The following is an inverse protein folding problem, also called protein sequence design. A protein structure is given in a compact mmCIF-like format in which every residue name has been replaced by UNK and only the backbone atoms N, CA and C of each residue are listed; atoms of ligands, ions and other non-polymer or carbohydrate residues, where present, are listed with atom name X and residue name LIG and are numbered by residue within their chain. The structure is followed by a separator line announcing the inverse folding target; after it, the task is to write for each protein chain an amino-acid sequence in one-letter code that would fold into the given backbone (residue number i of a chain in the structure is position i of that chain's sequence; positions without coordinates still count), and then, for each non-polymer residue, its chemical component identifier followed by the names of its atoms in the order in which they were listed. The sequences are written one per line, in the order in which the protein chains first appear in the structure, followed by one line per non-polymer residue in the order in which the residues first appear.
data_IF_407700805026
#
_entry.id   IF_407700805026
#
_cell.length_a   1.000
_cell.length_b   1.000
_cell.length_c   1.000
_cell.angle_alpha   90.00
_cell.angle_beta   90.00
_cell.angle_gamma   90.00
#
_symmetry.space_group_name_H-M   'P 1'
#
loop_
_entity.id
_entity.type
_entity.pdbx_description
1 polymer ?
#
# COMPACT_ATOMS: atom_id res chain seq x y z
N UNK A 1 22.71 -16.12 -49.32
CA UNK A 1 21.35 -16.41 -48.73
C UNK A 1 21.13 -16.64 -47.05
N UNK A 2 21.83 -18.16 -47.12
CA UNK A 2 22.08 -18.71 -45.42
C UNK A 2 22.47 -17.26 -44.59
N UNK A 3 23.09 -16.74 -44.80
CA UNK A 3 23.76 -15.35 -43.26
C UNK A 3 22.53 -14.93 -43.12
N UNK A 4 21.81 -13.99 -43.76
CA UNK A 4 20.97 -13.42 -43.85
C UNK A 4 19.56 -14.21 -43.00
N UNK A 5 19.12 -15.55 -43.23
CA UNK A 5 18.35 -16.43 -42.54
C UNK A 5 18.45 -16.51 -41.09
N UNK A 6 19.78 -17.03 -40.95
CA UNK A 6 20.58 -17.35 -39.55
C UNK A 6 20.30 -16.35 -38.46
N UNK A 7 20.59 -14.67 -39.15
CA UNK A 7 20.39 -13.71 -38.20
C UNK A 7 18.98 -13.40 -38.39
N UNK A 8 18.49 -13.49 -38.89
CA UNK A 8 16.54 -13.37 -38.38
C UNK A 8 16.14 -14.21 -37.31
N UNK A 9 16.54 -15.42 -37.19
CA UNK A 9 15.77 -16.48 -36.51
C UNK A 9 16.88 -16.14 -35.25
N UNK A 10 17.44 -16.17 -34.85
CA UNK A 10 18.33 -15.29 -33.95
C UNK A 10 17.46 -14.21 -33.37
N UNK A 11 17.06 -13.02 -33.61
CA UNK A 11 16.49 -11.77 -33.67
C UNK A 11 15.50 -12.45 -33.27
N UNK A 12 14.48 -12.95 -34.16
CA UNK A 12 13.44 -13.64 -33.54
C UNK A 12 13.69 -14.19 -32.13
N UNK A 13 14.03 -14.99 -32.00
CA UNK A 13 14.05 -15.86 -30.98
C UNK A 13 14.37 -15.08 -29.14
N UNK A 14 15.30 -14.00 -29.91
CA UNK A 14 15.58 -13.30 -28.48
C UNK A 14 14.78 -12.55 -27.64
N UNK A 15 13.79 -11.53 -29.22
CA UNK A 15 12.62 -10.82 -28.82
C UNK A 15 11.79 -11.71 -28.36
N UNK A 16 11.38 -13.03 -28.75
CA UNK A 16 10.46 -13.86 -27.81
C UNK A 16 10.84 -14.13 -26.65
N UNK A 17 11.93 -14.46 -26.05
CA UNK A 17 12.37 -15.09 -24.77
C UNK A 17 12.33 -13.15 -23.98
N UNK A 18 13.13 -12.46 -24.70
CA UNK A 18 12.65 -10.75 -24.19
C UNK A 18 11.31 -10.72 -23.90
N UNK A 19 10.56 -10.73 -24.54
CA UNK A 19 9.24 -10.77 -24.20
C UNK A 19 8.13 -11.30 -23.22
N UNK A 20 8.93 -12.69 -23.36
CA UNK A 20 8.33 -13.77 -22.13
C UNK A 20 8.82 -13.25 -20.92
N UNK A 21 9.55 -13.28 -20.39
CA UNK A 21 10.81 -12.54 -19.20
C UNK A 21 10.21 -11.04 -19.01
N UNK A 22 9.84 -10.21 -20.20
CA UNK A 22 9.05 -8.98 -19.54
C UNK A 22 8.03 -8.95 -18.84
N UNK A 23 7.01 -9.93 -19.52
CA UNK A 23 5.76 -10.39 -18.75
C UNK A 23 5.87 -10.63 -17.95
N UNK A 24 6.62 -11.57 -17.57
CA UNK A 24 7.00 -12.53 -16.13
C UNK A 24 7.15 -11.45 -15.34
N UNK A 25 7.94 -10.83 -15.62
CA UNK A 25 8.81 -9.60 -14.36
C UNK A 25 7.95 -8.85 -14.09
N UNK A 26 6.90 -8.15 -15.42
CA UNK A 26 6.08 -7.58 -14.46
C UNK A 26 4.79 -7.87 -14.22
N UNK A 27 4.51 -9.15 -14.12
CA UNK A 27 3.41 -9.80 -13.32
C UNK A 27 4.09 -10.39 -11.91
N UNK A 28 4.98 -10.91 -11.98
CA UNK A 28 5.52 -11.06 -10.63
C UNK A 28 5.64 -9.68 -9.74
N UNK A 29 6.22 -8.40 -10.42
CA UNK A 29 5.98 -7.17 -9.79
C UNK A 29 4.76 -7.02 -9.23
N UNK A 30 3.85 -6.96 -10.32
CA UNK A 30 2.24 -6.03 -10.35
C UNK A 30 1.68 -7.10 -9.48
N UNK A 31 1.82 -8.20 -8.73
CA UNK A 31 0.71 -9.28 -7.81
C UNK A 31 1.70 -8.91 -6.86
N UNK A 32 3.37 -9.19 -6.54
CA UNK A 32 4.25 -8.69 -5.04
C UNK A 32 3.22 -7.38 -4.71
N UNK A 33 3.60 -6.82 -5.26
CA UNK A 33 3.19 -5.15 -4.92
C UNK A 33 1.54 -4.99 -4.64
N UNK A 34 0.62 -5.28 -4.79
CA UNK A 34 -0.57 -5.83 -4.77
C UNK A 34 -0.63 -6.24 -3.45
N UNK A 35 -0.26 -7.86 -3.46
CA UNK A 35 -0.19 -8.49 -1.86
C UNK A 35 0.54 -7.60 -0.94
N UNK A 36 1.56 -7.17 -1.04
CA UNK A 36 2.12 -6.07 0.30
C UNK A 36 1.15 -4.58 0.84
N UNK A 37 0.45 -4.15 -0.65
CA UNK A 37 -0.25 -3.33 0.00
C UNK A 37 -1.85 -3.63 0.46
N UNK A 38 -2.30 -5.15 0.47
CA UNK A 38 -3.32 -5.67 0.56
C UNK A 38 -2.88 -6.53 1.73
N UNK A 39 -1.77 -6.39 2.38
CA UNK A 39 -1.14 -6.97 3.58
C UNK A 39 -1.12 -5.50 4.61
N UNK A 40 -1.03 -4.36 3.83
CA UNK A 40 -0.58 -2.92 4.98
C UNK A 40 -2.17 -2.97 5.14
N UNK A 41 -3.52 -2.91 4.84
CA UNK A 41 -4.42 -2.57 5.39
C UNK A 41 -4.91 -3.24 6.38
N UNK A 42 -4.92 -5.01 6.15
CA UNK A 42 -5.30 -5.59 7.39
C UNK A 42 -5.45 -5.40 8.77
N UNK A 43 -4.06 -4.85 9.26
CA UNK A 43 -4.19 -4.51 11.07
C UNK A 43 -4.76 -3.28 11.34
N UNK A 44 -4.96 -2.14 9.85
CA UNK A 44 -5.62 -1.02 10.21
C UNK A 44 -7.36 -0.99 10.19
N UNK A 45 -7.96 -2.53 9.74
CA UNK A 45 -9.42 -3.06 9.05
C UNK A 45 -9.76 -3.70 10.65
N UNK A 46 -8.76 -4.45 11.49
CA UNK A 46 -9.41 -4.99 12.96
C UNK A 46 -9.29 -3.95 13.80
N UNK A 47 -8.19 -2.96 13.39
CA UNK A 47 -7.92 -2.38 14.73
C UNK A 47 -9.51 -1.20 14.51
N UNK A 48 -9.72 -0.69 13.35
CA UNK A 48 -11.06 0.41 13.28
C UNK A 48 -12.38 -0.27 13.77
N UNK A 49 -12.26 -1.60 12.79
CA UNK A 49 -13.86 -2.71 13.34
C UNK A 49 -14.01 -2.72 14.79
N UNK A 50 -12.59 -3.40 15.98
CA UNK A 50 -12.64 -3.55 17.46
C UNK A 50 -12.53 -2.25 17.76
N UNK A 51 -12.60 -1.03 17.44
CA UNK A 51 -12.90 0.02 18.28
C UNK A 51 -14.37 0.89 18.18
N UNK A 52 -14.45 0.56 16.42
CA UNK A 52 -15.60 0.60 16.59
C UNK A 52 -17.00 0.14 17.04
N UNK A 53 -16.83 -1.11 17.57
CA UNK A 53 -17.98 -2.05 18.14
C UNK A 53 -17.45 -1.85 19.67
N UNK A 54 -16.34 -1.41 20.57
CA UNK A 54 -16.70 -1.41 21.45
C UNK A 54 -17.12 -0.09 21.71
N UNK A 55 -16.41 1.13 20.98
CA UNK A 55 -18.17 2.47 20.75
C UNK A 55 -19.12 1.70 21.29
N UNK A 56 -19.87 0.94 19.74
CA UNK A 56 -21.25 0.66 20.04
C UNK A 56 -21.51 0.38 21.20
N UNK A 57 -20.66 -0.80 22.22
CA UNK A 57 -21.17 -1.52 22.93
C UNK A 57 -21.12 -0.17 24.32
N UNK A 58 -20.71 1.17 24.05
CA UNK A 58 -21.08 2.34 25.17
C UNK A 58 -19.58 2.30 26.10
N UNK A 59 -18.48 1.68 25.56
CA UNK A 59 -17.06 1.85 25.96
C UNK A 59 -16.84 3.60 25.73
N UNK A 60 -16.07 3.58 27.06
CA UNK A 60 -15.76 5.47 26.28
C UNK A 60 -14.26 5.46 25.10
N UNK A 61 -14.30 7.04 24.49
CA UNK A 61 -12.95 7.09 23.82
C UNK A 61 -12.20 7.08 24.82
N UNK A 62 -11.96 7.64 25.28
CA UNK A 62 -10.58 7.76 26.25
C UNK A 62 -10.26 6.90 27.19
N UNK A 63 -10.88 5.22 27.01
CA UNK A 63 -10.70 4.05 27.42
C UNK A 63 -10.02 3.35 26.72
N UNK A 64 -10.20 3.88 25.23
CA UNK A 64 -9.84 2.74 24.55
C UNK A 64 -8.34 3.38 23.75
N UNK A 65 -8.21 4.59 23.60
CA UNK A 65 -7.19 5.35 23.11
C UNK A 65 -6.34 5.35 24.08
N UNK A 66 -4.85 5.12 24.07
CA UNK A 66 -3.70 5.24 24.84
C UNK A 66 -3.42 6.74 25.37
N UNK A 67 -3.15 7.77 26.50
CA UNK A 67 -2.62 8.60 26.47
C UNK A 67 -1.76 9.39 25.83
N UNK A 68 -0.85 8.53 25.61
CA UNK A 68 0.50 9.03 24.94
C UNK A 68 -0.15 9.45 23.09
N UNK A 69 0.23 10.20 22.46
CA UNK A 69 -0.08 10.79 20.89
C UNK A 69 1.52 10.20 20.74
N UNK A 70 1.55 9.83 19.09
CA UNK A 70 2.48 9.61 18.34
C UNK A 70 2.64 10.99 17.11
N UNK A 71 3.67 11.39 16.98
CA UNK A 71 3.87 12.11 15.40
C UNK A 71 3.76 10.98 14.07
N UNK A 72 2.46 11.22 13.73
CA UNK A 72 2.29 10.20 12.45
C UNK A 72 3.42 10.70 11.06
N UNK A 73 4.15 11.65 11.21
CA UNK A 73 4.79 11.73 10.49
C UNK A 73 6.27 10.93 10.67
N UNK A 74 6.68 10.49 11.81
CA UNK A 74 7.89 9.98 12.10
C UNK A 74 7.50 8.76 12.69
N UNK A 75 6.47 8.33 13.26
CA UNK A 75 6.30 7.56 13.75
C UNK A 75 5.94 6.01 12.67
N UNK A 76 6.08 4.54 13.15
CA UNK A 76 5.79 3.40 12.11
C UNK A 76 4.40 2.94 13.10
N UNK A 77 4.33 3.01 14.36
CA UNK A 77 3.22 2.70 14.76
C UNK A 77 1.99 3.03 14.54
N UNK A 78 0.97 2.00 14.29
CA UNK A 78 -0.48 2.36 14.63
C UNK A 78 -1.12 3.59 15.01
N UNK A 79 -2.58 3.86 14.70
CA UNK A 79 -2.67 5.53 15.34
C UNK A 79 -4.15 5.20 15.18
N UNK A 80 -4.89 5.99 16.03
CA UNK A 80 -6.49 5.71 15.95
C UNK A 80 -6.91 7.44 16.21
N UNK A 81 -7.78 7.58 15.30
CA UNK A 81 -8.84 9.04 15.63
C UNK A 81 -10.60 8.94 15.77
N UNK A 82 -10.96 9.18 17.00
CA UNK A 82 -12.31 9.15 16.72
C UNK A 82 -12.72 10.34 16.76
N UNK A 83 -13.42 10.49 15.78
CA UNK A 83 -14.31 11.68 15.21
C UNK A 83 -15.63 11.64 16.01
N UNK A 84 -16.55 12.51 15.57
CA UNK A 84 -17.83 13.39 15.86
C UNK A 84 -18.57 12.89 14.07
N UNK A 85 -20.24 12.60 14.37
CA UNK A 85 -20.66 12.80 13.14
C UNK A 85 -20.56 13.69 12.13
N UNK A 86 -20.17 14.91 12.75
CA UNK A 86 -19.75 15.99 11.69
C UNK A 86 -17.70 15.94 11.56
N UNK A 87 -17.28 14.88 11.71
CA UNK A 87 -15.67 15.05 11.37
C UNK A 87 -15.03 15.72 12.46
N UNK A 88 -15.48 16.36 13.40
CA UNK A 88 -14.62 16.83 14.62
C UNK A 88 -14.04 15.71 15.02
N UNK A 89 -12.02 15.95 15.64
CA UNK A 89 -11.54 14.95 16.01
C UNK A 89 -12.44 15.02 17.79
N UNK A 90 -12.81 13.92 18.22
CA UNK A 90 -13.27 14.15 19.77
C UNK A 90 -11.63 13.56 20.34
N UNK A 91 -10.82 12.23 20.07
CA UNK A 91 -9.95 12.24 20.58
C UNK A 91 -8.95 11.34 19.57
N UNK A 92 -7.19 11.25 20.02
CA UNK A 92 -6.88 11.07 18.81
C UNK A 92 -5.15 10.48 19.95
N UNK A 93 -4.64 8.94 19.57
CA UNK A 93 -3.26 9.17 19.70
C UNK A 93 -2.45 9.39 18.95
N UNK A 94 -2.76 9.91 17.43
CA UNK A 94 -1.99 10.64 16.38
C UNK A 94 -1.52 12.04 16.03
N UNK A 95 -1.00 12.97 15.89
CA UNK A 95 -1.39 13.97 15.55
C UNK A 95 0.36 14.31 14.32
N UNK A 96 0.24 15.66 14.10
CA UNK A 96 0.65 15.98 12.92
C UNK A 96 0.76 17.66 13.22
N UNK A 97 2.25 17.85 13.67
CA UNK A 97 2.48 19.50 13.91
C UNK A 97 1.38 20.01 14.98
N UNK A 98 1.58 19.01 15.96
CA UNK A 98 0.68 19.52 17.18
C UNK A 98 -0.99 19.53 17.34
N UNK A 99 -1.27 18.98 16.01
CA UNK A 99 -2.68 18.86 15.72
C UNK A 99 -3.68 17.89 15.27
N UNK A 100 -4.45 17.36 15.56
CA UNK A 100 -5.44 16.13 15.03
C UNK A 100 -5.25 16.44 13.67
N UNK A 101 -4.89 15.70 12.72
CA UNK A 101 -5.32 16.02 11.10
C UNK A 101 -6.93 15.19 10.98
N UNK A 102 -7.25 16.85 10.02
CA UNK A 102 -8.79 15.41 9.14
C UNK A 102 -9.50 15.49 8.13
N UNK A 103 -8.81 14.46 7.66
CA UNK A 103 -9.42 14.28 6.31
C UNK A 103 -10.66 14.78 6.29
N UNK A 104 -10.45 15.01 4.30
CA UNK A 104 -11.78 15.96 3.70
C UNK A 104 -12.90 14.94 3.94
N UNK A 105 -14.23 15.96 4.16
CA UNK A 105 -15.73 15.01 4.52
C UNK A 105 -16.04 14.48 3.53
N UNK A 106 -15.79 14.60 2.03
CA UNK A 106 -16.18 12.97 0.90
C UNK A 106 -15.86 11.42 1.88
N UNK A 107 -14.53 11.31 2.29
CA UNK A 107 -14.03 10.43 3.07
C UNK A 107 -14.88 9.84 3.93
N UNK A 108 -15.52 10.44 4.74
CA UNK A 108 -16.92 10.28 5.98
C UNK A 108 -17.85 9.37 5.62
N UNK A 109 -18.66 10.43 4.42
CA UNK A 109 -19.42 9.90 3.42
C UNK A 109 -19.34 9.16 2.46
N UNK A 110 -18.35 8.42 2.06
CA UNK A 110 -18.31 7.35 1.45
C UNK A 110 -18.04 6.17 2.68
N UNK A 111 -17.54 6.51 4.12
CA UNK A 111 -17.76 5.18 4.88
C UNK A 111 -18.81 4.75 5.80
N UNK A 112 -19.92 6.18 5.25
CA UNK A 112 -20.98 5.37 5.37
C UNK A 112 -22.06 4.96 4.73
N UNK A 113 -21.62 5.34 3.23
CA UNK A 113 -22.39 4.42 2.62
C UNK A 113 -21.83 3.09 2.42
N UNK A 114 -20.40 3.20 2.73
CA UNK A 114 -20.41 1.32 2.09
C UNK A 114 -19.47 0.38 3.60
N UNK A 115 -19.95 1.53 4.67
CA UNK A 115 -19.84 0.22 6.18
C UNK A 115 -18.43 0.30 6.55
N UNK A 116 -17.51 0.64 5.64
CA UNK A 116 -16.00 1.07 5.84
C UNK A 116 -15.46 2.11 4.64
N UNK A 117 -14.48 2.84 4.33
CA UNK A 117 -13.95 3.11 3.70
C UNK A 117 -12.37 3.17 3.73
N UNK A 118 -11.58 2.63 2.88
CA UNK A 118 -9.84 2.29 2.52
C UNK A 118 -9.54 3.23 1.80
N UNK A 119 -8.16 4.10 2.28
CA UNK A 119 -8.02 4.84 1.44
C UNK A 119 -6.00 4.99 2.03
N UNK A 120 -5.00 5.54 0.94
CA UNK A 120 -4.18 6.32 1.11
C UNK A 120 -4.30 7.45 1.62
N UNK A 121 -3.77 8.16 2.57
CA UNK A 121 -4.20 9.54 3.22
C UNK A 121 -2.87 9.94 3.05
N UNK A 122 -2.84 10.99 2.80
CA UNK A 122 -1.58 12.08 2.62
C UNK A 122 -2.19 13.58 3.41
N UNK A 123 -1.59 13.63 4.67
CA UNK A 123 -2.65 14.77 5.43
C UNK A 123 -1.62 15.89 5.08
N UNK A 124 0.05 15.53 4.77
CA UNK A 124 0.48 16.43 4.32
C UNK A 124 1.86 16.16 3.66
N UNK A 125 2.24 16.66 2.39
CA UNK A 125 3.61 15.97 1.38
C UNK A 125 4.27 14.95 2.11
N UNK A 126 4.10 13.77 1.54
CA UNK A 126 5.09 12.65 2.25
C UNK A 126 4.63 12.41 3.37
N UNK A 127 4.04 12.70 3.82
CA UNK A 127 3.14 11.77 4.93
C UNK A 127 2.39 11.07 4.56
N UNK A 128 2.29 9.93 4.22
CA UNK A 128 1.48 8.83 3.49
C UNK A 128 1.41 7.87 4.59
N UNK A 129 0.05 7.87 4.66
CA UNK A 129 -0.89 6.47 5.90
C UNK A 129 -1.90 5.78 4.60
N UNK A 130 -1.62 4.29 5.04
CA UNK A 130 -2.75 3.21 4.53
C UNK A 130 -3.82 3.57 6.11
N UNK A 131 -4.93 3.98 5.69
CA UNK A 131 -6.10 4.67 6.42
C UNK A 131 -7.46 3.76 6.18
N UNK A 132 -8.21 3.20 7.44
CA UNK A 132 -9.17 2.67 7.20
C UNK A 132 -10.37 3.42 7.90
N UNK A 133 -11.22 4.28 7.57
CA UNK A 133 -12.58 4.61 8.57
C UNK A 133 -14.05 3.83 8.28
N UNK A 134 -14.22 3.49 9.70
CA UNK A 134 -15.62 2.70 10.26
C UNK A 134 -16.45 3.25 10.84
N UNK A 135 -17.78 3.64 9.83
CA UNK A 135 -18.53 4.06 11.10
C UNK A 135 -19.26 3.71 12.26
N UNK A 136 -19.61 4.22 13.18
CA UNK A 136 -19.61 3.65 14.45
C UNK A 136 -21.19 4.79 15.42
N UNK A 137 -22.25 3.53 15.74
CA UNK A 137 -23.54 4.17 15.92
C UNK A 137 -23.56 4.21 17.59
N UNK A 138 -22.67 4.24 18.62
CA UNK A 138 -22.79 4.82 19.99
C UNK A 138 -23.20 5.96 19.92
N UNK A 139 -23.52 6.75 21.55
CA UNK A 139 -23.75 7.68 21.76
C UNK A 139 -22.71 8.21 22.43
N UNK A 140 -22.09 9.14 21.78
CA UNK A 140 -22.12 9.94 20.69
C UNK A 140 -21.56 9.04 19.38
N UNK A 141 -22.90 9.02 18.25
CA UNK A 141 -22.10 8.11 16.79
C UNK A 141 -21.14 9.30 16.19
N UNK A 142 -20.22 8.42 15.28
CA UNK A 142 -19.45 9.15 14.44
C UNK A 142 -18.15 8.44 13.71
N UNK A 143 -16.95 8.18 13.60
CA UNK A 143 -16.34 7.36 13.07
C UNK A 143 -14.75 7.38 13.49
N UNK A 144 -14.46 5.87 13.26
CA UNK A 144 -13.36 5.65 14.20
C UNK A 144 -12.23 5.15 12.75
N UNK A 145 -11.20 6.27 12.97
CA UNK A 145 -10.17 6.21 11.98
C UNK A 145 -9.10 5.50 12.39
N UNK A 146 -8.42 4.41 11.78
CA UNK A 146 -7.07 4.17 11.95
C UNK A 146 -6.15 4.02 10.61
N UNK A 147 -5.14 4.06 11.62
CA UNK A 147 -3.73 4.70 10.24
C UNK A 147 -2.69 3.80 10.59
N UNK A 148 -1.71 3.69 9.58
CA UNK A 148 -0.22 3.52 9.56
C UNK A 148 -0.02 3.97 8.52
N UNK A 149 1.70 4.71 8.81
CA UNK A 149 2.28 5.27 8.21
C UNK A 149 2.73 4.16 6.58
N UNK A 150 2.90 4.38 5.75
CA UNK A 150 3.07 3.59 4.51
C UNK A 150 5.11 3.86 4.03
N UNK A 151 5.23 4.44 4.74
CA UNK A 151 6.85 4.52 4.55
C UNK A 151 7.67 2.90 4.38
N UNK A 152 7.74 2.44 5.09
CA UNK A 152 8.23 1.21 5.38
C UNK A 152 7.88 0.01 4.00
N UNK A 153 6.28 0.33 3.58
CA UNK A 153 5.73 -0.76 2.50
C UNK A 153 6.05 -0.01 1.28
N UNK A 154 6.20 1.38 1.22
CA UNK A 154 6.91 2.32 0.07
C UNK A 154 8.31 1.70 0.01
N UNK A 155 9.29 1.59 0.93
CA UNK A 155 10.43 0.92 0.81
C UNK A 155 10.68 -0.42 0.18
N UNK A 156 9.79 -1.15 0.56
CA UNK A 156 9.79 -2.35 0.05
C UNK A 156 9.52 -2.72 -0.51
N UNK A 157 8.14 -1.94 -1.34
CA UNK A 157 8.54 -2.07 -2.65
C UNK A 157 9.12 -1.36 -3.98
N UNK A 158 9.86 -0.65 -3.24
CA UNK A 158 10.83 -0.11 -4.25
C UNK A 158 11.84 -0.71 -4.02
N UNK A 159 12.41 -1.47 -3.10
CA UNK A 159 13.18 -2.67 -2.85
C UNK A 159 13.40 -4.18 -4.29
N UNK A 160 11.87 -4.40 -3.95
CA UNK A 160 11.62 -5.33 -4.69
C UNK A 160 11.45 -5.30 -6.42
N UNK A 161 11.09 -3.87 -6.79
CA UNK A 161 11.06 -3.22 -8.03
C UNK A 161 12.67 -3.38 -8.68
N UNK A 162 13.40 -2.88 -7.58
CA UNK A 162 14.92 -2.99 -7.94
C UNK A 162 15.49 -4.28 -8.17
N UNK A 163 15.23 -5.33 -7.30
CA UNK A 163 15.68 -6.64 -7.47
C UNK A 163 14.52 -6.98 -8.67
N UNK A 164 13.55 -6.62 -8.98
CA UNK A 164 12.82 -7.29 -10.31
C UNK A 164 13.65 -7.17 -11.53
N UNK A 165 13.96 -5.28 -11.66
CA UNK A 165 14.77 -4.73 -12.88
C UNK A 165 16.20 -5.58 -13.11
N UNK A 166 16.86 -5.84 -11.64
CA UNK A 166 18.25 -6.55 -11.99
C UNK A 166 18.23 -8.02 -12.57
N UNK A 167 17.16 -8.79 -12.15
CA UNK A 167 16.56 -10.23 -12.29
C UNK A 167 16.10 -10.31 -13.84
N UNK A 168 15.75 -9.01 -14.93
CA UNK A 168 15.26 -8.83 -15.75
C UNK A 168 16.47 -8.83 -16.88
N UNK A 169 17.15 -7.77 -16.37
CA UNK A 169 18.61 -7.54 -16.88
C UNK A 169 19.08 -8.56 -17.06
N UNK A 170 19.71 -9.25 -16.20
CA UNK A 170 20.30 -10.46 -16.01
C UNK A 170 19.90 -11.66 -16.60
N UNK A 171 18.87 -11.88 -16.64
CA UNK A 171 18.02 -13.12 -17.56
C UNK A 171 17.86 -12.56 -18.97
N UNK A 172 17.86 -11.40 -19.25
CA UNK A 172 18.43 -10.57 -21.11
C UNK A 172 19.25 -10.51 -21.18
N UNK A 173 20.46 -10.23 -20.61
CA UNK A 173 21.79 -10.29 -21.31
C UNK A 173 22.55 -11.56 -21.26
N UNK A 174 22.30 -12.79 -19.89
CA UNK A 174 22.40 -14.22 -20.02
C UNK A 174 21.92 -14.48 -20.90
N UNK A 175 20.53 -14.55 -21.67
CA UNK A 175 19.79 -15.24 -22.90
C UNK A 175 20.59 -14.58 -24.16
N UNK A 176 21.16 -13.67 -24.51
CA UNK A 176 21.73 -12.76 -25.40
C UNK A 176 23.14 -13.15 -25.38
N UNK A 177 24.08 -13.47 -24.52
CA UNK A 177 25.14 -13.86 -24.53
C UNK A 177 25.38 -15.63 -24.55
N UNK A 178 24.06 -16.71 -24.66
CA UNK A 178 23.86 -17.69 -24.67
C UNK A 178 23.58 -18.11 -25.80
N UNK A 179 22.56 -16.89 -26.86
CA UNK A 179 22.68 -17.38 -28.01
C UNK A 179 23.55 -16.57 -28.87
N UNK A 180 24.55 -15.51 -28.49
CA UNK A 180 26.22 -15.12 -29.34
C UNK A 180 26.79 -16.66 -29.39
N UNK A 181 27.43 -17.42 -27.93
CA UNK A 181 27.98 -18.38 -28.43
C UNK A 181 27.91 -19.53 -29.02
N UNK A 182 26.47 -20.09 -29.05
CA UNK A 182 25.87 -20.86 -29.68
C UNK A 182 25.20 -20.53 -31.01
N UNK A 183 25.72 -19.19 -31.71
CA UNK A 183 24.79 -18.90 -32.36
C UNK A 183 25.18 -19.79 -34.25
N UNK A 184 26.47 -20.67 -34.16
CA UNK A 184 27.66 -21.65 -35.01
C UNK A 184 26.45 -22.66 -35.02
N UNK A 185 25.65 -22.99 -33.78
CA UNK A 185 24.95 -24.01 -33.83
C UNK A 185 23.24 -24.11 -34.21
N UNK A 186 23.45 -22.80 -34.15
CA UNK A 186 21.46 -22.30 -34.31
C UNK A 186 21.43 -22.14 -35.98
#
# INVERSE_FOLDING_TARGET
MGFQYKRRNFIILWLTLAIITTSLSGLIYSTVRQSIREAADDPQIEMAEDTAAALNAGIRPQSIIPAGRINIADSLAPYLIIYNQSGYPLISSGELDNRIPVPPAGIFKAATANNKNRITWEPEPGVRSAVVIVPFKGSPSGFVLAGRSLRETEKRIARIFHMVVWGWLIANLGTLGWLILFRNHL
#
